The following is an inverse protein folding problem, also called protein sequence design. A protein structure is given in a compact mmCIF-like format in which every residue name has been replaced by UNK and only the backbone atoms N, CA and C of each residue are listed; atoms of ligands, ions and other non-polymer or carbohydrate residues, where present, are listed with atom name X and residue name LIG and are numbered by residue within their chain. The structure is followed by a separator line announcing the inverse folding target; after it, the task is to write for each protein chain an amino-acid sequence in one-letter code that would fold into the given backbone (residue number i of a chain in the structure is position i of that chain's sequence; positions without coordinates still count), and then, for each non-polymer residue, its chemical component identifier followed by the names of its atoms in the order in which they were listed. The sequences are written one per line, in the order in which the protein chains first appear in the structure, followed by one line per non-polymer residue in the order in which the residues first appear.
data_IF_682044984927
#
_entry.id   IF_682044984927
#
_cell.length_a   1.000
_cell.length_b   1.000
_cell.length_c   1.000
_cell.angle_alpha   90.00
_cell.angle_beta   90.00
_cell.angle_gamma   90.00
#
_symmetry.space_group_name_H-M   'P 1'
#
loop_
_entity.id
_entity.type
_entity.pdbx_description
1 polymer ?
#
# COMPACT_ATOMS: atom_id res chain seq x y z
N UNK A 1 0.58 -20.71 18.01
CA UNK A 1 -0.27 -19.43 18.45
C UNK A 1 -2.08 -19.93 18.89
N UNK A 2 -1.72 -22.03 18.67
CA UNK A 2 -2.90 -21.94 19.64
C UNK A 2 -4.50 -22.15 19.16
N UNK A 3 -4.70 -20.74 18.66
CA UNK A 3 -6.62 -20.41 18.43
C UNK A 3 -6.79 -21.78 17.57
N UNK A 4 -8.31 -21.76 17.96
CA UNK A 4 -9.85 -22.67 17.93
C UNK A 4 -10.06 -21.92 16.38
N UNK A 5 -9.92 -22.70 15.60
CA UNK A 5 -10.80 -23.08 13.95
C UNK A 5 -11.81 -22.14 14.07
N UNK A 6 -12.94 -22.23 15.14
CA UNK A 6 -14.40 -21.77 15.40
C UNK A 6 -14.12 -20.37 15.63
N UNK A 7 -13.36 -20.18 16.53
CA UNK A 7 -12.88 -18.97 17.40
C UNK A 7 -12.30 -18.26 15.93
N UNK A 8 -11.88 -17.81 15.27
CA UNK A 8 -11.71 -17.42 14.09
C UNK A 8 -12.54 -17.39 13.05
N UNK A 9 -13.85 -18.25 12.32
CA UNK A 9 -14.68 -18.15 11.60
C UNK A 9 -15.30 -17.04 12.71
N UNK A 10 -16.12 -17.07 13.89
CA UNK A 10 -16.88 -16.58 14.27
C UNK A 10 -16.67 -15.01 14.76
N UNK A 11 -15.48 -15.06 14.83
CA UNK A 11 -14.88 -13.35 15.07
C UNK A 11 -13.96 -12.90 13.69
N UNK A 12 -13.21 -13.32 13.03
CA UNK A 12 -12.48 -12.65 11.90
C UNK A 12 -13.58 -12.24 11.37
N UNK A 13 -13.49 -10.38 11.21
CA UNK A 13 -14.38 -9.77 10.41
C UNK A 13 -13.50 -9.13 9.04
N UNK A 14 -12.18 -9.14 8.97
CA UNK A 14 -11.55 -8.65 7.77
C UNK A 14 -10.25 -8.93 8.25
N UNK A 15 -9.24 -8.79 6.99
CA UNK A 15 -7.64 -8.88 7.45
C UNK A 15 -6.88 -7.37 6.63
N UNK A 16 -6.50 -6.75 7.33
CA UNK A 16 -6.06 -6.01 6.85
C UNK A 16 -3.93 -5.60 6.66
N UNK A 17 -3.92 -5.71 5.45
CA UNK A 17 -2.38 -5.86 5.25
C UNK A 17 -2.06 -4.77 4.93
N UNK A 18 -0.85 -3.99 5.66
CA UNK A 18 -0.37 -2.73 5.83
C UNK A 18 1.20 -2.55 5.66
N UNK A 19 1.23 -1.75 4.38
CA UNK A 19 2.93 -1.43 3.98
C UNK A 19 2.55 -0.17 3.98
N UNK A 20 4.29 0.47 4.42
CA UNK A 20 4.55 1.77 5.04
C UNK A 20 6.01 2.51 4.28
N UNK A 21 5.46 3.12 3.07
CA UNK A 21 6.59 3.78 2.18
C UNK A 21 7.09 5.17 2.44
N UNK A 22 8.18 5.48 1.80
CA UNK A 22 8.54 6.36 1.72
C UNK A 22 8.16 7.35 0.75
N UNK A 23 7.40 8.62 1.42
CA UNK A 23 6.73 9.71 0.34
C UNK A 23 7.58 10.51 -0.54
N UNK A 24 7.07 10.87 -1.66
CA UNK A 24 7.84 11.55 -2.35
C UNK A 24 8.03 13.11 -1.84
N UNK A 25 8.93 13.67 -1.64
CA UNK A 25 9.19 15.29 -1.13
C UNK A 25 8.45 16.38 -1.70
N UNK A 26 7.45 16.95 -1.45
CA UNK A 26 6.74 18.23 -1.81
C UNK A 26 7.37 18.99 -2.02
N UNK A 27 8.22 19.49 -2.08
CA UNK A 27 8.96 20.54 -2.71
C UNK A 27 9.96 20.39 -3.72
N UNK A 28 10.14 19.34 -4.10
CA UNK A 28 11.39 19.18 -5.30
C UNK A 28 10.98 17.78 -6.10
N UNK A 29 9.60 17.23 -5.67
CA UNK A 29 9.33 16.21 -7.53
C UNK A 29 8.58 16.95 -8.03
N UNK A 30 9.40 16.31 -9.44
CA UNK A 30 8.49 16.62 -10.67
C UNK A 30 7.56 15.11 -11.36
N UNK A 31 7.18 16.28 -12.00
CA UNK A 31 6.37 14.93 -12.99
C UNK A 31 7.08 14.25 -13.96
N UNK A 32 7.22 12.65 -13.92
CA UNK A 32 7.87 11.83 -14.94
C UNK A 32 7.61 11.78 -16.24
N UNK A 33 6.50 12.44 -17.08
CA UNK A 33 6.53 12.15 -17.85
C UNK A 33 4.87 11.42 -18.20
N UNK A 34 4.14 10.77 -17.66
CA UNK A 34 3.63 9.84 -17.69
C UNK A 34 2.20 10.61 -16.53
N UNK A 35 1.65 10.04 -15.80
CA UNK A 35 0.22 10.25 -14.48
C UNK A 35 0.81 10.86 -13.23
N UNK A 36 2.07 10.71 -12.77
CA UNK A 36 2.51 10.72 -11.53
C UNK A 36 3.96 11.43 -11.52
N UNK A 37 4.83 11.42 -10.42
CA UNK A 37 6.10 12.09 -10.12
C UNK A 37 7.35 11.08 -9.74
N UNK A 38 8.26 11.81 -10.28
CA UNK A 38 9.77 10.92 -9.88
C UNK A 38 10.62 12.10 -8.68
N UNK A 39 11.41 11.30 -8.28
CA UNK A 39 12.37 11.63 -6.79
C UNK A 39 12.97 12.48 -7.90
N UNK A 40 13.54 13.65 -6.88
CA UNK A 40 14.68 14.64 -7.94
C UNK A 40 15.89 14.84 -6.42
N UNK A 41 15.32 15.85 -5.54
CA UNK A 41 16.34 15.77 -4.54
C UNK A 41 16.25 17.45 -4.01
N UNK A 42 16.52 17.55 -2.56
CA UNK A 42 16.58 19.20 -2.11
C UNK A 42 16.92 19.09 -1.10
N UNK A 43 17.30 20.51 -0.36
CA UNK A 43 17.37 20.62 0.87
C UNK A 43 16.80 20.12 1.88
N UNK A 44 15.51 20.46 1.75
CA UNK A 44 14.24 20.16 2.46
C UNK A 44 14.02 18.39 2.50
N UNK A 45 14.73 17.91 1.92
CA UNK A 45 14.10 16.22 2.15
C UNK A 45 16.10 15.75 2.03
N UNK A 46 17.05 16.70 1.96
CA UNK A 46 18.42 15.91 2.74
C UNK A 46 19.14 15.27 1.46
N UNK A 47 18.12 16.25 0.56
CA UNK A 47 18.65 15.30 -0.86
C UNK A 47 18.25 13.57 -1.66
N UNK A 48 17.52 13.25 -0.08
CA UNK A 48 17.05 12.00 -0.84
C UNK A 48 15.83 12.03 -1.83
N UNK A 49 15.07 12.45 -1.96
CA UNK A 49 13.76 13.08 -2.93
C UNK A 49 12.70 12.43 -2.14
N UNK A 50 12.60 11.86 -0.96
CA UNK A 50 11.70 11.46 -0.18
C UNK A 50 11.66 12.41 1.45
N UNK A 51 10.12 13.10 1.87
CA UNK A 51 9.79 13.18 3.02
C UNK A 51 9.02 12.87 3.67
N UNK A 52 8.39 12.37 4.96
CA UNK A 52 7.18 11.10 5.43
C UNK A 52 7.46 10.29 4.59
N UNK A 53 5.93 9.34 5.22
CA UNK A 53 5.64 8.12 4.77
C UNK A 53 4.31 8.36 4.16
N UNK A 54 3.85 7.02 3.52
CA UNK A 54 2.39 6.66 3.15
C UNK A 54 1.99 5.15 3.26
N UNK A 55 0.86 5.08 4.15
CA UNK A 55 0.40 3.44 4.04
C UNK A 55 0.29 3.08 2.97
N UNK A 56 0.19 1.57 2.30
CA UNK A 56 -0.36 1.02 1.58
C UNK A 56 -1.24 -0.07 2.37
N UNK A 57 -2.30 -0.05 1.58
CA UNK A 57 -3.06 -1.45 2.65
C UNK A 57 -4.16 -1.47 1.50
N UNK A 58 -4.37 -3.18 1.73
CA UNK A 58 -5.09 -3.76 1.21
C UNK A 58 -6.22 -3.92 2.45
N UNK A 59 -7.61 -4.30 2.13
CA UNK A 59 -8.71 -4.61 3.04
C UNK A 59 -9.17 -5.92 2.41
N UNK A 60 -8.92 -7.05 3.28
CA UNK A 60 -10.10 -7.69 2.94
C UNK A 60 -11.31 -8.16 3.61
N UNK A 61 -12.12 -8.17 3.30
CA UNK A 61 -13.64 -8.27 4.57
C UNK A 61 -14.50 -9.61 3.99
N UNK A 62 -14.67 -10.54 5.45
CA UNK A 62 -15.67 -11.77 5.27
C UNK A 62 -16.45 -11.41 5.42
N UNK A 63 -17.70 -11.84 4.64
CA UNK A 63 -19.04 -11.51 4.94
C UNK A 63 -19.77 -12.23 6.03
N UNK A 64 -20.42 -11.49 6.48
CA UNK A 64 -20.70 -11.98 8.09
C UNK A 64 -22.27 -12.87 7.78
N UNK A 65 -22.02 -14.59 7.99
CA UNK A 65 -22.98 -14.88 8.57
C UNK A 65 -22.67 -16.72 8.73
N UNK A 66 -23.78 -17.80 9.64
CA UNK A 66 -23.11 -18.50 10.02
C UNK A 66 -22.53 -19.44 9.39
N UNK A 67 -20.73 -19.68 9.64
CA UNK A 67 -20.07 -20.42 8.83
C UNK A 67 -18.99 -19.54 8.24
N UNK A 68 -18.91 -18.02 8.12
CA UNK A 68 -18.02 -17.20 7.26
C UNK A 68 -17.77 -17.53 6.03
N UNK A 69 -18.33 -16.50 5.23
CA UNK A 69 -17.70 -17.39 3.46
C UNK A 69 -16.29 -17.28 3.43
N UNK A 70 -15.30 -17.66 3.86
CA UNK A 70 -13.95 -17.60 3.90
C UNK A 70 -13.25 -17.91 2.46
N UNK A 71 -14.15 -18.75 1.85
CA UNK A 71 -14.32 -18.95 0.26
C UNK A 71 -14.50 -18.14 -0.86
N UNK A 72 -14.86 -17.25 0.14
CA UNK A 72 -15.73 -15.94 -1.27
C UNK A 72 -15.40 -14.61 -0.32
N UNK A 73 -14.04 -14.17 -0.18
CA UNK A 73 -14.06 -12.46 0.60
C UNK A 73 -14.22 -11.75 -0.35
N UNK A 74 -15.11 -10.50 0.11
CA UNK A 74 -15.63 -9.88 -0.66
C UNK A 74 -14.54 -8.83 -0.97
N UNK A 75 -13.52 -8.77 -1.68
CA UNK A 75 -12.56 -7.37 -2.14
C UNK A 75 -12.58 -6.02 -2.27
N UNK A 76 -12.35 -5.02 -0.68
CA UNK A 76 -12.78 -4.07 -1.20
C UNK A 76 -11.66 -2.92 -1.54
N UNK A 77 -10.50 -2.97 -1.37
CA UNK A 77 -9.16 -2.21 -1.96
C UNK A 77 -7.75 -3.54 -2.09
N UNK A 78 -7.30 -3.34 -3.25
CA UNK A 78 -6.50 -4.53 -3.56
C UNK A 78 -5.29 -3.64 -3.35
N UNK A 79 -4.20 -4.00 -3.30
CA UNK A 79 -2.79 -3.54 -3.40
C UNK A 79 -2.19 -3.28 -4.64
N UNK A 80 -3.36 -3.03 -5.62
CA UNK A 80 -2.52 -2.39 -7.00
C UNK A 80 -3.55 -1.17 -7.06
N UNK A 81 -4.93 -1.48 -6.53
CA UNK A 81 -5.48 -0.26 -6.48
C UNK A 81 -4.93 0.74 -5.10
N UNK A 82 -4.61 0.57 -4.12
CA UNK A 82 -3.78 1.27 -3.56
C UNK A 82 -2.89 1.64 -3.92
N UNK A 83 -1.60 1.05 -4.25
CA UNK A 83 -0.21 1.27 -4.88
C UNK A 83 -0.52 2.47 -6.07
N UNK A 84 -1.58 2.18 -6.86
CA UNK A 84 -1.73 2.94 -8.04
C UNK A 84 -2.50 4.35 -7.90
N UNK A 85 -3.30 4.72 -6.72
CA UNK A 85 -3.99 5.21 -6.22
C UNK A 85 -2.32 6.63 -5.74
N UNK A 86 -1.54 5.80 -5.23
CA UNK A 86 -0.66 6.59 -4.56
C UNK A 86 0.18 7.34 -5.34
N UNK A 87 0.41 6.42 -6.32
CA UNK A 87 1.19 7.00 -7.47
C UNK A 87 0.41 8.20 -7.84
N UNK A 88 -0.81 7.58 -8.49
CA UNK A 88 -1.82 8.98 -8.90
C UNK A 88 -1.54 10.26 -8.52
N UNK A 89 -1.54 10.01 -6.99
CA UNK A 89 -1.93 10.87 -6.03
C UNK A 89 -0.12 11.82 -5.79
N UNK A 90 0.86 11.27 -6.50
CA UNK A 90 2.14 12.02 -6.81
C UNK A 90 2.98 11.45 -5.46
N UNK A 91 2.42 10.45 -4.48
CA UNK A 91 3.04 10.22 -2.86
C UNK A 91 4.04 9.45 -3.07
N UNK A 92 3.90 8.81 -4.64
CA UNK A 92 5.30 7.69 -4.40
C UNK A 92 5.52 7.31 -6.00
N UNK A 93 6.92 6.96 -7.03
CA UNK A 93 7.44 6.60 -7.47
C UNK A 93 6.67 5.39 -8.17
N UNK A 94 6.70 5.17 -9.79
CA UNK A 94 6.01 4.40 -10.45
C UNK A 94 7.00 3.13 -10.26
N UNK A 95 7.87 3.22 -9.97
CA UNK A 95 8.81 2.57 -9.61
C UNK A 95 8.39 1.47 -8.50
N UNK A 96 8.20 2.09 -7.28
CA UNK A 96 7.98 2.07 -5.70
C UNK A 96 6.46 1.33 -6.20
N UNK A 97 5.44 1.91 -6.59
CA UNK A 97 4.17 1.04 -6.73
C UNK A 97 4.36 0.01 -7.76
N UNK A 98 4.95 -0.29 -8.58
CA UNK A 98 5.41 -1.59 -9.40
C UNK A 98 5.88 -2.35 -8.54
N UNK A 99 7.21 -1.86 -7.98
CA UNK A 99 7.32 -3.24 -6.83
C UNK A 99 6.48 -3.77 -5.60
N UNK A 100 5.83 -2.93 -4.98
CA UNK A 100 4.97 -3.41 -4.27
C UNK A 100 4.17 -4.13 -4.36
N UNK A 101 3.17 -3.88 -6.18
CA UNK A 101 2.24 -4.73 -6.73
C UNK A 101 2.72 -6.39 -6.69
N UNK A 102 4.16 -6.18 -7.20
CA UNK A 102 5.04 -7.66 -7.49
C UNK A 102 5.26 -8.85 -6.45
N UNK A 103 5.13 -7.17 -5.55
CA UNK A 103 5.73 -7.89 -4.03
C UNK A 103 7.13 -7.89 -3.37
N UNK A 104 7.31 -6.96 -4.22
CA UNK A 104 9.07 -7.13 -4.16
C UNK A 104 9.63 -5.86 -3.00
N UNK A 105 10.90 -6.04 -2.40
CA UNK A 105 11.15 -5.00 -1.89
C UNK A 105 11.84 -4.14 -2.16
N UNK A 106 11.27 -2.59 -1.33
CA UNK A 106 11.11 -1.24 -2.50
C UNK A 106 12.63 -0.58 -1.04
N UNK A 107 13.52 -0.87 -2.10
CA UNK A 107 15.05 -0.17 -2.15
C UNK A 107 15.38 0.87 -2.43
N UNK A 108 16.05 1.50 -1.53
CA UNK A 108 16.22 3.23 -1.40
C UNK A 108 17.85 3.47 -1.10
N UNK A 109 18.52 3.82 -2.55
CA UNK A 109 19.50 4.38 -2.10
C UNK A 109 19.75 5.52 -1.60
#
# INVERSE_FOLDING_TARGET
MGINEGDIIDNLRGIVSQRLVRKLCTYCKEPDGEAGFKKVGCDECNHTGFKDRVPIAEVVRFKLGHGGDFENPAEYMTVEKAAMAQYHAGFITKEDATAIIRGEEVWYD
#
